data_IF_342328978294
#
_entry.id   IF_342328978294
#
_cell.length_a   1.000
_cell.length_b   1.000
_cell.length_c   1.000
_cell.angle_alpha   90.00
_cell.angle_beta   90.00
_cell.angle_gamma   90.00
#
_symmetry.space_group_name_H-M   'P 1'
#
loop_
_entity.id
_entity.type
_entity.pdbx_description
1 polymer ?
#
# COMPACT_ATOMS: atom_id res chain seq x y z
N UNK A 1 -7.96 -12.89 -16.15
CA UNK A 1 -7.63 -11.35 -16.05
C UNK A 1 -7.68 -10.45 -17.63
N UNK A 2 -8.53 -9.69 -17.72
CA UNK A 2 -8.38 -9.26 -19.43
C UNK A 2 -7.42 -8.08 -18.80
N UNK A 3 -5.96 -8.20 -18.90
CA UNK A 3 -5.14 -7.09 -19.36
C UNK A 3 -5.39 -6.56 -20.62
N UNK A 4 -6.11 -5.02 -20.87
CA UNK A 4 -6.14 -4.54 -21.89
C UNK A 4 -4.12 -4.06 -21.91
N UNK A 5 -4.05 -3.70 -23.00
CA UNK A 5 -2.62 -2.88 -23.76
C UNK A 5 -2.30 -1.68 -22.70
N UNK A 6 -2.90 -0.90 -22.50
CA UNK A 6 -2.51 -0.10 -21.50
C UNK A 6 -2.16 0.04 -20.17
N UNK A 7 -2.98 -1.53 -19.67
CA UNK A 7 -2.46 -1.96 -18.44
C UNK A 7 -0.60 -2.59 -18.30
N UNK A 8 -0.73 -3.31 -19.62
CA UNK A 8 0.38 -3.89 -19.74
C UNK A 8 1.51 -2.80 -20.41
N UNK A 9 1.06 -1.74 -20.58
CA UNK A 9 2.64 -0.36 -20.73
C UNK A 9 2.09 -0.03 -19.38
N UNK A 10 1.66 0.25 -18.39
CA UNK A 10 1.34 1.13 -17.33
C UNK A 10 2.57 0.58 -16.20
N UNK A 11 2.63 -1.30 -16.63
CA UNK A 11 2.75 -2.21 -15.59
C UNK A 11 4.84 -2.02 -16.22
N UNK A 12 4.94 -2.13 -17.30
CA UNK A 12 5.98 -1.99 -18.05
C UNK A 12 6.93 -0.71 -17.56
N UNK A 13 6.24 0.44 -17.59
CA UNK A 13 6.40 1.84 -17.21
C UNK A 13 7.25 1.87 -15.74
N UNK A 14 6.02 1.53 -14.85
CA UNK A 14 6.37 1.52 -13.09
C UNK A 14 7.95 0.70 -13.08
N UNK A 15 7.67 -0.76 -14.01
CA UNK A 15 9.07 -0.96 -13.09
C UNK A 15 10.40 -0.37 -14.03
N UNK A 16 10.18 0.07 -15.42
CA UNK A 16 11.40 0.99 -16.08
C UNK A 16 11.49 1.96 -15.51
N UNK A 17 10.77 2.86 -14.46
CA UNK A 17 11.41 4.36 -14.13
C UNK A 17 12.01 4.03 -12.61
N UNK A 18 11.58 2.90 -12.26
CA UNK A 18 12.65 2.52 -10.91
C UNK A 18 13.74 1.80 -11.08
N UNK A 19 15.22 2.21 -10.43
CA UNK A 19 15.91 1.53 -10.26
C UNK A 19 15.95 0.20 -9.58
N UNK A 20 16.86 -0.77 -10.04
CA UNK A 20 17.15 -2.08 -8.93
C UNK A 20 18.32 -1.92 -8.01
N UNK A 21 17.76 -2.05 -6.90
CA UNK A 21 18.82 -1.50 -5.42
C UNK A 21 18.99 -2.73 -4.52
N UNK A 22 18.64 -4.04 -5.65
CA UNK A 22 19.03 -5.14 -4.53
C UNK A 22 20.32 -5.81 -4.27
N UNK A 23 21.03 -4.97 -5.32
CA UNK A 23 22.93 -5.23 -4.07
C UNK A 23 22.87 -4.09 -2.88
N UNK A 24 21.67 -3.72 -2.64
CA UNK A 24 22.19 -3.23 -0.86
C UNK A 24 22.04 -3.59 0.02
N UNK A 25 22.02 -3.84 0.98
CA UNK A 25 21.88 -4.86 2.18
C UNK A 25 21.60 -4.05 3.54
N UNK A 26 20.75 -4.52 4.16
CA UNK A 26 20.12 -3.79 5.49
C UNK A 26 21.66 -4.27 6.39
N UNK A 27 21.28 -3.42 6.92
CA UNK A 27 22.35 -3.45 8.72
C UNK A 27 21.74 -2.70 9.91
N UNK A 28 22.21 -3.32 10.80
CA UNK A 28 21.96 -3.03 12.35
C UNK A 28 22.29 -1.22 12.16
N UNK A 29 23.02 -0.95 11.78
CA UNK A 29 23.72 0.12 12.22
C UNK A 29 23.20 1.48 11.62
N UNK A 30 21.94 0.75 10.35
CA UNK A 30 21.16 2.09 9.40
C UNK A 30 20.01 2.29 10.92
N UNK A 31 19.91 1.45 11.68
CA UNK A 31 18.56 2.27 12.33
C UNK A 31 19.00 2.45 13.47
N UNK A 32 20.35 2.50 13.87
CA UNK A 32 20.96 2.67 15.30
C UNK A 32 19.97 4.45 16.12
N UNK A 33 20.02 5.24 14.89
CA UNK A 33 19.42 6.28 15.62
C UNK A 33 17.85 6.53 15.12
N UNK A 34 17.32 5.89 14.84
CA UNK A 34 15.81 5.34 14.87
C UNK A 34 14.73 5.77 15.50
N UNK A 35 13.71 6.10 15.91
CA UNK A 35 12.96 5.89 17.25
C UNK A 35 12.62 4.31 17.82
N UNK A 36 12.85 4.20 18.98
CA UNK A 36 12.92 2.71 19.17
C UNK A 36 11.56 1.77 19.01
N UNK A 37 10.49 1.92 18.74
CA UNK A 37 9.51 1.44 18.08
C UNK A 37 9.63 0.85 16.96
N UNK A 38 10.80 1.67 15.90
CA UNK A 38 11.18 1.63 14.80
C UNK A 38 11.72 0.95 14.47
N UNK A 39 13.16 0.54 15.02
CA UNK A 39 14.08 -0.47 15.81
C UNK A 39 13.90 -1.45 15.91
N UNK A 40 13.02 -1.77 16.95
CA UNK A 40 11.98 -2.87 17.43
C UNK A 40 11.89 -3.51 15.87
N UNK A 41 10.96 -2.70 14.94
CA UNK A 41 10.33 -3.52 13.85
C UNK A 41 10.89 -3.62 13.03
N UNK A 42 12.06 -3.12 13.04
CA UNK A 42 13.03 -3.60 11.61
C UNK A 42 14.29 -5.06 12.26
N UNK A 43 14.41 -5.18 13.12
CA UNK A 43 15.31 -6.35 13.66
C UNK A 43 13.99 -7.08 14.04
N UNK A 44 12.53 -7.00 14.06
CA UNK A 44 12.03 -8.06 14.06
C UNK A 44 11.26 -8.12 11.97
N UNK A 45 12.14 -7.56 11.44
CA UNK A 45 11.31 -7.95 10.26
C UNK A 45 12.52 -8.25 9.20
N UNK A 46 13.72 -7.63 9.36
CA UNK A 46 14.74 -7.97 8.66
C UNK A 46 15.97 -8.64 9.10
N UNK A 47 16.88 -9.34 8.78
CA UNK A 47 17.91 -9.87 9.17
C UNK A 47 19.26 -9.35 8.36
N UNK A 48 20.07 -9.28 9.14
CA UNK A 48 21.68 -8.78 8.74
C UNK A 48 21.85 -9.45 7.44
N UNK A 49 21.91 -8.23 6.57
CA UNK A 49 22.83 -8.50 5.56
C UNK A 49 21.40 -8.46 4.43
N UNK A 50 20.27 -8.86 5.01
CA UNK A 50 19.03 -8.61 3.62
C UNK A 50 19.04 -8.21 2.73
N UNK A 51 18.99 -8.12 1.46
CA UNK A 51 18.97 -7.63 0.50
C UNK A 51 17.72 -6.81 0.36
N UNK A 52 17.98 -5.28 -0.24
CA UNK A 52 16.86 -4.60 -0.33
C UNK A 52 16.14 -5.12 -1.17
N UNK A 53 14.65 -4.75 -1.46
CA UNK A 53 13.73 -4.92 -2.20
C UNK A 53 13.51 -4.39 -3.23
N UNK A 54 13.74 -3.85 -4.66
CA UNK A 54 13.64 -3.32 -5.32
C UNK A 54 12.11 -3.17 -6.41
N UNK A 55 11.39 -4.61 -6.38
CA UNK A 55 9.64 -4.84 -6.81
C UNK A 55 9.66 -5.68 -6.22
N UNK A 56 8.29 -5.55 -6.21
CA UNK A 56 7.00 -6.48 -6.12
C UNK A 56 5.94 -6.93 -6.51
N UNK A 57 5.96 -7.76 -6.25
CA UNK A 57 3.99 -8.00 -6.90
C UNK A 57 3.33 -9.04 -6.31
N UNK A 58 1.97 -9.43 -6.08
CA UNK A 58 1.24 -9.84 -5.24
C UNK A 58 -0.04 -10.40 -5.65
N UNK A 59 -0.42 -11.32 -5.43
CA UNK A 59 -1.87 -11.45 -5.43
C UNK A 59 -2.42 -11.77 -4.45
N UNK A 60 -3.58 -11.01 -4.23
CA UNK A 60 -4.45 -11.48 -2.90
C UNK A 60 -6.02 -11.55 -3.26
N UNK A 61 -6.66 -11.90 -1.91
CA UNK A 61 -8.54 -12.06 -2.35
C UNK A 61 -8.55 -11.15 -0.69
N UNK A 62 -10.24 -11.59 -1.34
CA UNK A 62 -10.47 -10.91 0.16
C UNK A 62 -12.11 -10.60 0.08
N UNK A 63 -12.75 -9.34 0.68
CA UNK A 63 -13.78 -8.98 0.85
C UNK A 63 -13.91 -7.37 0.79
N UNK A 64 -14.60 -6.79 0.30
CA UNK A 64 -15.14 -5.31 0.25
C UNK A 64 -16.45 -5.20 0.36
N UNK A 65 -16.71 -4.01 0.90
CA UNK A 65 -17.89 -3.06 0.88
C UNK A 65 -17.97 -1.47 0.83
N UNK A 66 -18.88 -0.82 0.44
CA UNK A 66 -18.93 0.62 0.41
C UNK A 66 -18.95 1.23 1.75
N UNK A 67 -20.24 0.48 2.39
CA UNK A 67 -20.56 1.35 3.61
C UNK A 67 -20.78 0.16 4.52
N UNK A 68 -21.23 0.32 5.57
CA UNK A 68 -21.13 -0.81 7.16
C UNK A 68 -22.61 -1.44 6.41
N UNK A 69 -23.70 -0.63 5.68
CA UNK A 69 -24.96 -1.66 6.07
C UNK A 69 -24.86 -2.90 4.78
N UNK A 70 -23.47 -2.29 3.70
CA UNK A 70 -23.82 -3.40 2.42
C UNK A 70 -22.95 -4.55 2.87
N UNK A 71 -23.44 -5.68 1.96
CA UNK A 71 -23.21 -6.93 2.49
C UNK A 71 -21.83 -7.53 1.64
N UNK A 72 -20.25 -7.96 2.55
CA UNK A 72 -19.11 -8.09 2.01
C UNK A 72 -19.36 -8.98 0.57
N UNK A 73 -18.37 -7.83 -0.38
CA UNK A 73 -18.26 -8.61 -1.89
C UNK A 73 -17.11 -9.32 -2.09
N UNK A 74 -16.98 -10.67 -2.49
CA UNK A 74 -15.43 -10.76 -2.74
C UNK A 74 -14.43 -10.43 -3.82
N UNK A 75 -13.13 -9.73 -3.43
CA UNK A 75 -12.20 -9.59 -4.11
C UNK A 75 -10.95 -10.11 -4.67
N UNK A 76 -10.59 -10.01 -5.54
CA UNK A 76 -9.55 -10.50 -6.26
C UNK A 76 -8.52 -9.59 -6.96
N UNK A 77 -7.26 -9.76 -6.13
CA UNK A 77 -6.25 -8.51 -7.56
C UNK A 77 -5.29 -9.03 -7.57
N UNK A 78 -3.89 -8.29 -8.44
CA UNK A 78 -2.93 -8.46 -8.16
C UNK A 78 -2.63 -6.68 -8.05
N UNK A 79 -1.27 -7.05 -7.61
CA UNK A 79 -0.81 -5.46 -6.94
C UNK A 79 0.69 -5.36 -7.67
N UNK A 80 1.58 -4.41 -7.56
CA UNK A 80 2.56 -4.11 -8.85
C UNK A 80 3.59 -3.11 -7.21
N UNK A 81 4.66 -3.07 -6.93
CA UNK A 81 4.85 -2.00 -6.46
C UNK A 81 6.89 -1.88 -7.03
N UNK A 82 6.88 -0.43 -6.54
CA UNK A 82 8.65 0.03 -7.21
C UNK A 82 9.00 0.74 -5.62
N UNK A 83 10.16 0.16 -4.88
CA UNK A 83 10.47 0.43 -3.90
C UNK A 83 11.69 1.56 -3.83
N UNK A 84 12.41 1.32 -4.83
CA UNK A 84 13.75 2.65 -5.12
C UNK A 84 12.97 4.19 -5.32
N UNK A 85 11.75 4.31 -6.21
CA UNK A 85 10.68 5.42 -5.85
C UNK A 85 9.66 4.78 -5.61
N UNK A 86 8.74 5.33 -5.11
CA UNK A 86 7.23 5.00 -4.52
C UNK A 86 6.75 5.07 -5.48
N UNK A 87 6.00 3.78 -6.43
CA UNK A 87 5.06 3.58 -6.97
C UNK A 87 4.30 2.32 -7.11
N UNK A 88 3.29 2.27 -7.02
CA UNK A 88 2.73 1.14 -7.59
C UNK A 88 1.08 0.90 -8.56
N UNK A 89 0.69 -0.50 -9.10
CA UNK A 89 -0.60 -0.34 -9.56
C UNK A 89 -1.14 -1.55 -8.99
N UNK A 90 -2.60 -1.51 -8.64
CA UNK A 90 -3.49 -1.92 -8.40
C UNK A 90 -4.40 -2.67 -8.98
N UNK A 91 -4.54 -3.93 -9.34
CA UNK A 91 -6.09 -4.38 -10.11
C UNK A 91 -6.88 -4.88 -9.22
N UNK A 92 -7.76 -4.67 -8.97
CA UNK A 92 -9.14 -5.57 -8.24
C UNK A 92 -9.94 -6.02 -9.17
N UNK A 93 -10.76 -7.10 -8.93
CA UNK A 93 -11.90 -7.63 -9.32
C UNK A 93 -13.14 -7.48 -8.50
N UNK A 94 -13.64 -7.18 -7.69
CA UNK A 94 -14.96 -7.12 -7.08
C UNK A 94 -16.44 -7.99 -7.54
N UNK A 95 -16.95 -8.99 -7.30
CA UNK A 95 -17.60 -9.82 -7.62
C UNK A 95 -19.37 -9.43 -7.10
N UNK A 96 -20.07 -8.66 -7.90
CA UNK A 96 -20.78 -8.26 -7.50
C UNK A 96 -22.89 -9.32 -7.77
N UNK A 97 -22.48 -10.05 -9.00
CA UNK A 97 -23.12 -11.26 -9.25
C UNK A 97 -22.49 -12.51 -10.21
N UNK A 98 -23.05 -13.71 -10.38
CA UNK A 98 -22.66 -14.55 -10.92
C UNK A 98 -22.24 -13.63 -12.47
N UNK A 99 -21.80 -13.91 -13.15
CA UNK A 99 -21.05 -13.61 -14.71
C UNK A 99 -20.99 -11.72 -14.19
N UNK A 100 -21.18 -10.58 -13.15
CA UNK A 100 -21.21 -9.52 -13.07
C UNK A 100 -20.33 -9.02 -11.72
N UNK A 101 -19.51 -8.27 -12.79
CA UNK A 101 -18.12 -7.63 -11.54
C UNK A 101 -17.85 -6.04 -12.29
N UNK A 102 -17.32 -5.54 -11.09
CA UNK A 102 -16.40 -4.59 -11.32
C UNK A 102 -14.98 -4.60 -11.13
N UNK A 103 -13.89 -3.92 -11.99
CA UNK A 103 -12.47 -3.69 -11.80
C UNK A 103 -12.49 -1.96 -10.86
N UNK A 104 -11.79 -2.25 -10.08
CA UNK A 104 -10.76 -1.40 -9.66
C UNK A 104 -9.71 -1.25 -10.00
N UNK A 105 -8.85 -0.26 -10.82
CA UNK A 105 -7.93 -0.04 -10.72
C UNK A 105 -7.11 1.05 -10.24
N UNK A 106 -5.93 1.43 -9.37
CA UNK A 106 -5.38 2.39 -8.57
C UNK A 106 -4.59 2.10 -8.40
N UNK A 107 -3.58 3.37 -8.78
CA UNK A 107 -2.04 3.46 -9.65
C UNK A 107 -1.31 4.52 -8.68
N UNK A 108 -0.06 4.49 -8.45
CA UNK A 108 1.00 5.91 -8.11
C UNK A 108 1.98 5.73 -9.32
N UNK A 109 1.87 6.56 -9.83
CA UNK A 109 3.25 6.46 -10.89
C UNK A 109 3.29 7.81 -11.11
N UNK A 110 4.77 7.95 -11.11
CA UNK A 110 5.54 9.00 -11.67
C UNK A 110 5.10 10.39 -10.33
N UNK A 111 4.72 9.90 -9.51
CA UNK A 111 4.67 11.29 -8.59
C UNK A 111 2.89 11.79 -8.79
N UNK A 112 2.10 10.75 -9.53
CA UNK A 112 0.98 10.94 -9.94
C UNK A 112 0.14 9.97 -9.86
N UNK A 113 -1.00 9.87 -8.90
CA UNK A 113 -2.58 9.15 -8.76
C UNK A 113 -3.28 9.32 -9.95
N UNK A 114 -4.07 7.75 -9.57
CA UNK A 114 -4.85 7.68 -10.61
C UNK A 114 -5.86 6.69 -10.42
N UNK A 115 -6.86 6.85 -10.33
CA UNK A 115 -8.14 5.80 -9.87
C UNK A 115 -9.25 5.29 -10.57
N UNK A 116 -9.63 4.80 -11.36
CA UNK A 116 -10.79 4.21 -12.04
C UNK A 116 -11.63 3.05 -11.42
N UNK A 117 -12.67 2.71 -12.12
CA UNK A 117 -13.94 1.98 -11.94
C UNK A 117 -14.43 1.87 -12.80
N UNK A 118 -14.31 0.25 -13.42
CA UNK A 118 -14.83 -0.11 -14.68
C UNK A 118 -15.93 -1.68 -14.25
N UNK A 119 -17.10 -1.33 -15.13
CA UNK A 119 -18.16 -2.36 -15.18
C UNK A 119 -17.45 -3.25 -16.50
N UNK A 120 -17.54 -4.86 -15.75
CA UNK A 120 -16.81 -5.75 -16.55
C UNK A 120 -15.66 -5.60 -17.35
N UNK A 121 -14.55 -4.93 -16.57
CA UNK A 121 -13.67 -4.31 -17.12
C UNK A 121 -13.53 -3.49 -18.28
N UNK A 122 -14.36 -3.12 -18.84
CA UNK A 122 -14.96 -2.37 -20.25
C UNK A 122 -15.17 -0.76 -19.88
N UNK A 123 -16.33 -0.58 -19.63
CA UNK A 123 -17.42 0.24 -19.40
C UNK A 123 -16.65 1.49 -18.31
N UNK A 124 -16.43 2.31 -18.12
CA UNK A 124 -15.85 3.32 -17.17
C UNK A 124 -16.79 3.75 -16.06
N UNK A 125 -17.57 3.80 -14.96
CA UNK A 125 -18.56 4.27 -14.18
C UNK A 125 -17.49 5.37 -13.18
N UNK A 126 -16.57 5.35 -13.04
CA UNK A 126 -16.06 6.58 -11.95
C UNK A 126 -14.52 6.49 -12.51
N UNK A 127 -14.28 7.64 -12.53
CA UNK A 127 -12.78 8.21 -12.36
C UNK A 127 -12.64 9.53 -11.51
N UNK A 128 -11.75 9.03 -10.70
CA UNK A 128 -11.21 10.10 -9.43
C UNK A 128 -10.68 11.86 -10.49
N UNK A 129 -10.98 12.95 -9.81
CA UNK A 129 -10.28 14.53 -9.99
C UNK A 129 -9.28 13.57 -9.95
N UNK A 130 -8.29 13.83 -11.10
CA UNK A 130 -6.81 14.36 -10.98
C UNK A 130 -6.37 15.36 -10.18
N UNK A 131 -5.80 15.50 -9.07
CA UNK A 131 -4.80 16.18 -8.53
C UNK A 131 -4.01 16.37 -7.72
N UNK A 132 -3.83 17.19 -6.52
CA UNK A 132 -2.77 17.12 -5.38
C UNK A 132 -3.81 15.92 -4.55
N UNK A 133 -4.66 16.20 -4.01
CA UNK A 133 -5.54 15.26 -3.43
C UNK A 133 -5.48 13.48 -3.12
N UNK A 134 -5.22 13.84 -4.41
CA UNK A 134 -5.23 12.19 -5.30
C UNK A 134 -3.43 11.70 -5.05
N UNK A 135 -2.92 12.58 -5.86
CA UNK A 135 -1.21 12.56 -5.40
C UNK A 135 -0.84 11.81 -4.09
N UNK A 136 -1.42 12.88 -3.11
CA UNK A 136 -1.12 12.37 -1.61
C UNK A 136 -1.90 11.39 -1.41
N UNK A 137 -3.08 10.73 -1.52
CA UNK A 137 -3.82 9.79 -1.05
C UNK A 137 -3.31 8.18 -1.96
N UNK A 138 -2.64 8.60 -2.89
CA UNK A 138 -2.14 7.18 -3.18
C UNK A 138 -0.51 6.93 -3.23
N UNK A 139 0.43 8.27 -2.37
CA UNK A 139 1.37 8.14 -2.52
C UNK A 139 1.38 7.78 -0.68
N UNK A 140 0.13 8.16 -0.04
CA UNK A 140 0.11 7.30 1.48
C UNK A 140 -0.54 5.40 1.69
N UNK A 141 -0.79 5.38 0.68
CA UNK A 141 -1.56 3.99 0.21
C UNK A 141 0.02 3.34 -0.21
N UNK A 142 0.65 3.41 -0.74
CA UNK A 142 1.90 2.63 -1.08
C UNK A 142 2.67 2.81 0.23
N UNK A 143 2.82 3.79 0.89
CA UNK A 143 3.53 3.76 2.21
C UNK A 143 2.77 3.47 3.29
N UNK A 144 1.62 2.65 3.19
CA UNK A 144 0.74 1.68 4.44
C UNK A 144 0.72 0.53 4.16
N UNK A 145 1.59 -0.03 2.34
CA UNK A 145 1.20 -1.39 2.12
C UNK A 145 3.07 -1.47 2.17
N UNK A 146 3.86 -0.86 2.60
CA UNK A 146 5.06 -1.05 2.30
C UNK A 146 5.56 -2.24 3.42
N UNK A 147 4.82 -1.73 4.67
CA UNK A 147 4.73 -3.63 5.70
C UNK A 147 5.20 -4.68 4.73
N UNK A 148 4.61 -5.12 3.54
CA UNK A 148 4.74 -5.96 2.87
C UNK A 148 6.08 -6.25 2.20
N UNK A 149 6.82 -4.75 1.87
CA UNK A 149 8.11 -4.83 1.86
C UNK A 149 9.55 -3.97 2.24
N UNK A 150 9.20 -4.83 4.01
CA UNK A 150 10.08 -3.70 4.95
C UNK A 150 11.13 -2.85 4.55
N UNK A 151 11.98 -3.41 3.38
CA UNK A 151 13.54 -2.69 3.03
C UNK A 151 12.57 -1.24 3.00
N UNK A 152 11.39 -0.99 2.21
CA UNK A 152 11.52 0.33 1.83
C UNK A 152 10.90 1.19 2.40
N UNK A 153 10.67 0.94 3.81
CA UNK A 153 10.72 1.29 5.27
C UNK A 153 11.91 2.25 5.75
N UNK A 154 12.87 1.77 5.47
CA UNK A 154 14.43 2.35 5.51
C UNK A 154 14.27 3.57 5.44
N UNK A 155 14.93 4.96 6.57
CA UNK A 155 15.52 6.12 6.18
C UNK A 155 15.96 5.98 4.53
N UNK A 156 15.41 7.19 3.72
CA UNK A 156 15.77 6.89 2.60
C UNK A 156 15.96 8.66 2.21
N UNK A 157 16.25 9.14 1.08
CA UNK A 157 15.86 10.56 0.11
C UNK A 157 14.98 11.19 0.13
N UNK A 158 13.98 10.42 0.55
CA UNK A 158 12.78 11.26 0.74
C UNK A 158 11.92 10.45 1.62
N UNK A 159 12.24 9.49 2.51
CA UNK A 159 11.57 8.98 3.39
C UNK A 159 12.61 8.82 5.15
N UNK A 160 11.59 9.52 6.12
CA UNK A 160 12.50 9.58 7.38
C UNK A 160 11.00 9.26 8.73
N UNK A 161 11.79 9.24 10.07
CA UNK A 161 10.94 8.54 10.65
C UNK A 161 10.69 9.79 12.05
N UNK A 162 9.52 9.78 12.61
CA UNK A 162 10.05 10.88 13.92
C UNK A 162 8.93 10.24 14.63
N UNK A 163 10.24 10.19 16.08
CA UNK A 163 9.31 9.18 16.91
C UNK A 163 7.67 10.15 17.71
N UNK A 164 7.16 9.49 18.36
CA UNK A 164 5.89 9.83 18.78
C UNK A 164 5.29 9.60 20.62
N UNK A 165 5.83 8.21 20.56
CA UNK A 165 5.73 7.77 21.97
C UNK A 165 6.58 6.38 21.77
N UNK A 166 6.20 5.24 23.12
CA UNK A 166 7.06 4.29 23.10
C UNK A 166 6.44 3.27 21.99
N UNK A 167 5.52 3.28 21.83
CA UNK A 167 4.70 2.37 20.88
C UNK A 167 4.36 2.69 19.25
N UNK A 168 4.51 4.14 19.08
CA UNK A 168 4.30 4.48 17.74
C UNK A 168 5.34 5.68 17.06
N UNK A 169 5.29 5.42 15.86
CA UNK A 169 6.66 6.82 15.05
C UNK A 169 5.79 6.81 13.82
N UNK A 170 5.97 8.44 13.35
CA UNK A 170 5.53 8.58 12.22
C UNK A 170 6.52 8.45 11.14
N UNK A 171 6.10 8.12 10.02
CA UNK A 171 6.82 8.06 8.45
C UNK A 171 6.38 9.16 7.96
N UNK A 172 7.61 9.68 7.35
CA UNK A 172 7.44 10.88 6.44
C UNK A 172 7.92 10.93 5.31
N UNK A 173 6.72 11.16 4.63
CA UNK A 173 7.13 11.44 2.82
C UNK A 173 7.54 12.52 2.38
N UNK A 174 8.87 12.92 1.63
CA UNK A 174 8.49 13.84 0.81
C UNK A 174 9.29 13.92 -0.11
N UNK A 175 7.96 13.80 -1.60
CA UNK A 175 8.40 12.69 -2.54
C UNK A 175 7.27 13.68 -4.08
N UNK A 176 8.32 14.05 -5.07
CA UNK A 176 7.48 14.73 -6.46
C UNK A 176 6.49 15.63 -6.09
N UNK A 177 6.94 16.59 -4.89
CA UNK A 177 6.05 18.03 -4.43
C UNK A 177 5.10 17.52 -3.60
N UNK A 178 4.94 16.27 -3.17
CA UNK A 178 3.63 15.61 -1.88
C UNK A 178 4.46 15.10 -1.03
N UNK A 179 4.12 16.03 0.17
CA UNK A 179 4.60 15.69 1.87
C UNK A 179 3.12 14.85 2.49
N UNK A 180 3.60 13.62 3.05
CA UNK A 180 2.83 13.26 3.79
C UNK A 180 3.60 12.30 4.65
N UNK A 181 1.99 12.31 6.10
CA UNK A 181 2.90 11.45 7.24
C UNK A 181 1.44 10.07 7.84
N UNK A 182 2.14 9.64 7.87
CA UNK A 182 1.61 8.27 8.41
C UNK A 182 2.17 7.72 9.61
N UNK A 183 1.16 7.72 10.67
CA UNK A 183 1.70 7.02 11.83
C UNK A 183 1.22 5.30 12.06
N UNK A 184 2.63 5.08 12.52
CA UNK A 184 2.54 3.46 12.70
C UNK A 184 2.65 3.34 13.98
N UNK A 185 1.66 2.03 14.48
CA UNK A 185 1.96 1.73 15.93
C UNK A 185 2.78 0.33 15.77
N UNK A 186 2.91 -0.19 17.31
CA UNK A 186 4.00 -1.26 16.84
C UNK A 186 3.52 -1.94 18.22
N UNK A 187 3.33 -3.38 18.03
CA UNK A 187 3.57 -3.88 19.26
C UNK A 187 4.67 -4.17 19.85
N UNK A 188 5.14 -4.66 21.55
CA UNK A 188 6.17 -4.92 22.01
C UNK A 188 6.81 -6.10 21.20
N UNK A 189 6.64 -6.41 20.57
CA UNK A 189 7.67 -7.86 19.54
C UNK A 189 8.10 -6.97 18.26
N UNK A 190 7.76 -5.56 18.12
CA UNK A 190 7.89 -5.05 17.10
C UNK A 190 7.33 -4.90 15.71
N UNK A 191 6.55 -6.04 15.59
CA UNK A 191 5.37 -5.98 14.35
C UNK A 191 4.45 -4.56 14.20
N UNK A 192 4.12 -3.86 13.45
CA UNK A 192 3.49 -3.14 12.44
C UNK A 192 2.41 -3.71 13.24
N UNK A 193 1.19 -3.35 13.78
CA UNK A 193 -0.28 -3.81 14.11
C UNK A 193 -1.23 -2.81 13.29
N UNK A 194 -0.62 -1.36 13.73
CA UNK A 194 -2.09 -0.51 12.90
C UNK A 194 -1.03 0.73 12.21
N UNK A 195 -1.81 1.27 10.88
CA UNK A 195 -1.22 2.58 10.90
C UNK A 195 -2.50 3.33 11.06
N UNK A 196 -2.40 5.41 10.78
CA UNK A 196 -3.59 6.25 10.50
C UNK A 196 -2.76 7.19 10.08
N UNK A 197 -3.73 7.36 9.01
CA UNK A 197 -3.54 8.94 8.55
C UNK A 197 -4.67 9.72 8.16
N UNK A 198 -4.51 10.82 8.22
CA UNK A 198 -5.56 11.76 7.23
C UNK A 198 -5.60 11.99 5.66
N UNK A 199 -6.16 11.09 5.42
CA UNK A 199 -6.45 10.46 3.91
C UNK A 199 -7.43 10.80 3.31
N UNK A 200 -7.20 11.64 2.01
CA UNK A 200 -8.80 12.36 1.35
C UNK A 200 -9.22 11.26 0.71
N UNK A 201 -10.64 11.14 0.70
CA UNK A 201 -11.39 9.94 -0.12
C UNK A 201 -12.17 10.50 -1.19
N UNK A 202 -12.40 10.25 -2.18
CA UNK A 202 -13.65 10.64 -3.14
C UNK A 202 -15.00 10.53 -3.01
N UNK A 203 -15.27 11.71 -2.91
CA UNK A 203 -16.86 11.78 -2.56
C UNK A 203 -17.54 12.55 -3.79
N UNK A 204 -18.14 12.00 -4.45
CA UNK A 204 -18.99 12.29 -5.92
C UNK A 204 -17.59 13.23 -6.95
N UNK A 205 -17.67 14.29 -7.61
CA UNK A 205 -16.83 15.30 -7.74
C UNK A 205 -15.43 15.55 -6.81
N UNK A 206 -15.53 15.48 -5.77
CA UNK A 206 -14.75 16.39 -4.80
C UNK A 206 -13.70 15.40 -3.95
N UNK A 207 -12.76 16.09 -2.64
CA UNK A 207 -12.39 15.04 -2.19
C UNK A 207 -12.45 15.77 -0.90
N UNK A 208 -12.57 14.41 0.55
CA UNK A 208 -12.79 14.93 1.63
C UNK A 208 -11.97 14.24 2.73
N UNK A 209 -11.18 14.88 3.58
CA UNK A 209 -10.28 14.54 3.91
C UNK A 209 -11.07 13.69 5.49
N UNK A 210 -10.25 12.56 5.60
CA UNK A 210 -11.14 11.52 7.05
C UNK A 210 -10.17 10.85 7.10
N UNK A 211 -10.26 10.79 8.42
CA UNK A 211 -8.73 9.31 9.73
C UNK A 211 -9.34 8.37 8.80
N UNK A 212 -7.93 7.62 7.95
CA UNK A 212 -7.95 6.07 7.46
C UNK A 212 -7.01 5.72 8.02
N UNK A 213 -7.52 4.01 8.38
CA UNK A 213 -6.84 3.25 9.26
C UNK A 213 -6.79 1.96 8.75
N UNK A 214 -5.29 1.39 8.84
CA UNK A 214 -5.37 -0.22 8.27
C UNK A 214 -4.94 -0.96 9.70
N UNK A 215 -5.19 -2.31 9.74
CA UNK A 215 -5.02 -3.27 10.81
C UNK A 215 -3.78 -4.61 10.16
N UNK A 216 -2.81 -4.70 10.37
CA UNK A 216 -2.09 -5.38 10.19
C UNK A 216 -1.91 -6.82 10.74
N UNK A 217 -2.02 -8.07 10.11
CA UNK A 217 -1.73 -9.78 11.31
C UNK A 217 -1.28 -10.78 10.13
N UNK A 218 -0.95 -11.65 11.02
CA UNK A 218 -1.19 -13.04 10.25
C UNK A 218 0.83 -13.20 9.89
N UNK A 219 1.66 -11.77 10.67
CA UNK A 219 3.12 -12.26 10.06
C UNK A 219 3.64 -13.59 9.88
N UNK A 220 3.86 -13.95 8.58
CA UNK A 220 4.91 -14.97 8.32
C UNK A 220 5.97 -14.73 7.65
N UNK A 221 6.90 -15.04 7.11
CA UNK A 221 8.23 -15.44 6.78
C UNK A 221 7.72 -15.37 5.11
N UNK A 222 8.92 -14.35 4.22
CA UNK A 222 8.85 -14.48 3.16
C UNK A 222 10.02 -13.68 2.45
N UNK A 223 10.93 -14.63 2.04
CA UNK A 223 11.99 -13.80 1.45
C UNK A 223 13.11 -13.46 2.65
N UNK A 224 13.37 -14.20 3.66
CA UNK A 224 14.00 -14.02 4.63
C UNK A 224 13.40 -12.45 5.72
N UNK A 225 11.91 -12.18 5.19
CA UNK A 225 11.32 -10.98 5.76
C UNK A 225 10.44 -11.19 6.64
N UNK A 226 9.78 -10.69 7.79
CA UNK A 226 8.51 -10.89 8.04
C UNK A 226 7.72 -9.87 8.00
N UNK A 227 6.56 -10.45 7.16
CA UNK A 227 5.31 -9.12 6.91
C UNK A 227 4.32 -10.23 6.83
N UNK A 228 3.33 -8.90 7.20
CA UNK A 228 1.69 -9.28 7.26
C UNK A 228 1.11 -9.48 6.45
N UNK A 229 0.10 -10.88 6.50
CA UNK A 229 -0.66 -11.43 5.18
C UNK A 229 -2.02 -11.17 5.27
N UNK A 230 -2.64 -10.34 6.19
CA UNK A 230 -3.86 -9.87 6.36
C UNK A 230 -3.36 -8.21 6.92
N UNK A 231 -4.33 -7.65 5.92
CA UNK A 231 -4.33 -6.19 6.13
C UNK A 231 -5.93 -6.13 5.90
N UNK A 232 -6.42 -5.24 7.12
CA UNK A 232 -7.99 -4.68 7.30
C UNK A 232 -7.68 -3.17 7.15
N UNK A 233 -8.39 -2.62 6.05
CA UNK A 233 -8.41 -1.09 5.75
C UNK A 233 -9.98 -0.51 6.39
N UNK A 234 -10.10 1.00 6.87
CA UNK A 234 -11.63 1.23 7.48
C UNK A 234 -10.95 2.69 7.59
N UNK A 235 -12.01 3.25 7.17
CA UNK A 235 -12.57 5.15 7.85
C UNK A 235 -13.12 5.20 8.57
N UNK A 236 -12.76 6.26 9.34
CA UNK A 236 -13.58 7.34 10.64
C UNK A 236 -14.01 8.11 10.18
N UNK A 237 -15.41 8.19 9.41
CA UNK A 237 -15.91 9.83 8.78
C UNK A 237 -17.11 9.77 9.44
N UNK A 238 -16.93 11.11 9.75
CA UNK A 238 -18.10 11.90 10.32
C UNK A 238 -19.35 11.80 9.65
N UNK A 239 -19.14 11.29 8.52
CA UNK A 239 -20.94 10.88 8.06
C UNK A 239 -21.28 9.67 7.97
N UNK A 240 -20.08 8.45 7.53
CA UNK A 240 -20.54 7.14 7.75
C UNK A 240 -20.01 6.55 9.07
N UNK A 241 -19.35 7.17 10.26
CA UNK A 241 -19.15 6.55 11.01
C UNK A 241 -17.85 5.62 10.85
N UNK A 242 -17.25 4.76 12.04
CA UNK A 242 -16.18 3.76 12.11
C UNK A 242 -16.57 2.92 11.07
N UNK A 243 -16.14 1.96 9.68
CA UNK A 243 -16.19 1.06 9.22
C UNK A 243 -14.94 0.65 8.31
N UNK A 244 -14.85 -0.53 8.41
CA UNK A 244 -14.37 -1.78 7.89
C UNK A 244 -14.22 -1.39 6.41
N UNK A 245 -14.46 -0.90 4.92
CA UNK A 245 -14.02 -1.62 3.78
C UNK A 245 -13.73 -2.49 3.14
N UNK A 246 -13.04 -3.10 3.39
CA UNK A 246 -11.71 -3.70 2.27
C UNK A 246 -11.16 -4.71 3.56
N UNK A 247 -11.11 -6.03 3.15
CA UNK A 247 -9.74 -6.86 4.26
C UNK A 247 -9.49 -7.62 2.58
N UNK A 248 -8.29 -7.74 3.04
CA UNK A 248 -7.28 -8.54 1.93
C UNK A 248 -6.64 -9.50 2.56
N UNK A 249 -6.27 -10.48 2.09
CA UNK A 249 -5.64 -11.88 2.54
C UNK A 249 -4.50 -12.00 1.78
N UNK A 250 -3.51 -11.46 1.82
CA UNK A 250 -2.20 -12.14 0.52
C UNK A 250 -2.08 -13.89 0.58
N UNK A 251 -2.46 -14.30 -0.98
CA UNK A 251 -1.81 -15.43 -1.69
C UNK A 251 -1.10 -15.95 -1.73
N UNK A 252 0.14 -14.94 -2.63
CA UNK A 252 1.33 -14.91 -3.09
C UNK A 252 1.77 -13.27 -3.21
N UNK A 253 3.47 -13.51 -2.59
CA UNK A 253 4.26 -12.29 -2.68
C UNK A 253 5.64 -12.86 -3.86
N UNK A 254 5.85 -12.01 -4.73
CA UNK A 254 7.46 -12.49 -5.34
C UNK A 254 7.74 -11.02 -5.32
N UNK A 255 9.37 -11.18 -4.86
CA UNK A 255 10.50 -9.95 -4.73
C UNK A 255 11.32 -10.28 -5.79
N UNK A 256 11.53 -8.78 -6.37
CA UNK A 256 12.71 -8.49 -7.37
C UNK A 256 12.68 -9.03 -8.79
N UNK A 257 11.11 -9.26 -9.36
CA UNK A 257 10.57 -10.05 -10.38
C UNK A 257 9.87 -9.13 -11.23
N UNK A 258 10.43 -8.06 -12.15
CA UNK A 258 9.64 -7.75 -12.60
C UNK A 258 8.91 -7.48 -14.01
N UNK A 259 8.13 -8.62 -13.96
CA UNK A 259 7.24 -9.07 -14.90
C UNK A 259 5.97 -9.23 -14.53
N UNK A 260 5.34 -9.15 -15.29
CA UNK A 260 3.45 -9.27 -14.98
C UNK A 260 2.99 -10.65 -14.91
N UNK A 261 2.26 -11.05 -13.85
CA UNK A 261 1.61 -11.68 -13.69
C UNK A 261 0.66 -12.60 -15.05
#
# INVERSE_FOLDING_TARGET
MIFNQQRERDIKTLFSTSKDISTNTFSSEQIKDLPDPVQRYFTYSLEEGQHYVSFVKLKHTGEFRQNENQKWMPIEGVEYFTTEMPGFIWIGKISLLPLVWITGIDMYLEGKGAFQIKLLSIITIADAPKGKELDESELMRWLAEAPLFPTALLPSSFLRWEPVDSDSAKAIINYAETNIEVLFHFDKEGKIVQMTADRYRAVDNSFVKENWFGHYSDYAQTNNMMVPWNIEVSWNSEVLGNFTYAKFKIKEIQHDNPVKY
#
